data_IF_520855765710
#
_entry.id   IF_520855765710
#
_cell.length_a   1.000
_cell.length_b   1.000
_cell.length_c   1.000
_cell.angle_alpha   90.00
_cell.angle_beta   90.00
_cell.angle_gamma   90.00
#
_symmetry.space_group_name_H-M   'P 1'
#
loop_
_entity.id
_entity.type
_entity.pdbx_description
1 polymer ?
#
# COMPACT_ATOMS: atom_id res chain seq x y z
N UNK A 1 -1.30 -26.00 -48.45
CA UNK A 1 0.23 -24.86 -47.78
C UNK A 1 -0.56 -23.97 -46.56
N UNK A 2 -0.01 -24.52 -45.51
CA UNK A 2 -0.34 -24.24 -44.54
C UNK A 2 -0.64 -22.75 -44.13
N UNK A 3 -1.55 -21.99 -43.52
CA UNK A 3 -1.60 -20.42 -43.46
C UNK A 3 -0.84 -20.55 -42.04
N UNK A 4 -0.18 -19.68 -41.63
CA UNK A 4 0.93 -19.30 -40.99
C UNK A 4 0.39 -18.26 -39.66
N UNK A 5 -0.59 -17.60 -40.13
CA UNK A 5 -0.81 -16.38 -39.81
C UNK A 5 -1.77 -16.44 -38.34
N UNK A 6 -1.91 -17.03 -37.14
CA UNK A 6 -2.27 -16.90 -36.14
C UNK A 6 -1.18 -16.30 -34.51
N UNK A 7 -0.32 -15.38 -34.42
CA UNK A 7 0.79 -15.19 -33.76
C UNK A 7 -0.18 -14.30 -32.85
N UNK A 8 -1.20 -14.01 -32.39
CA UNK A 8 -2.05 -13.13 -32.01
C UNK A 8 -2.38 -13.06 -30.36
N UNK A 9 -2.80 -14.52 -30.43
CA UNK A 9 -3.24 -15.09 -29.20
C UNK A 9 -2.88 -14.93 -27.76
N UNK A 10 -1.39 -15.26 -27.87
CA UNK A 10 -0.73 -15.37 -26.50
C UNK A 10 -0.16 -14.28 -25.69
N UNK A 11 -0.07 -12.91 -26.41
CA UNK A 11 0.20 -11.86 -25.82
C UNK A 11 -0.65 -11.24 -25.14
N UNK A 12 -1.72 -11.33 -25.71
CA UNK A 12 -3.02 -10.47 -24.69
C UNK A 12 -3.52 -10.71 -23.74
N UNK A 13 -3.16 -12.17 -23.67
CA UNK A 13 -3.38 -12.44 -22.03
C UNK A 13 -2.90 -12.44 -20.99
N UNK A 14 -1.22 -12.10 -21.18
CA UNK A 14 -0.45 -11.60 -20.46
C UNK A 14 -0.27 -10.34 -19.84
N UNK A 15 -0.57 -9.40 -21.04
CA UNK A 15 -0.76 -7.95 -20.18
C UNK A 15 -2.30 -7.31 -19.89
N UNK A 16 -2.80 -8.24 -19.79
CA UNK A 16 -4.60 -8.08 -19.75
C UNK A 16 -4.31 -8.66 -18.42
N UNK A 17 -3.82 -9.56 -17.85
CA UNK A 17 -3.58 -10.13 -16.41
C UNK A 17 -2.72 -8.92 -15.93
N UNK A 18 -1.49 -8.17 -16.44
CA UNK A 18 -1.08 -7.66 -15.32
C UNK A 18 -1.38 -6.33 -14.94
N UNK A 19 -2.61 -5.56 -16.31
CA UNK A 19 -3.13 -4.40 -16.32
C UNK A 19 -4.13 -4.74 -15.26
N UNK A 20 -5.13 -5.97 -14.79
CA UNK A 20 -5.88 -6.64 -14.27
C UNK A 20 -5.54 -6.17 -12.51
N UNK A 21 -4.33 -6.43 -12.46
CA UNK A 21 -3.54 -6.26 -10.88
C UNK A 21 -3.02 -4.90 -11.17
N UNK A 22 -3.18 -4.21 -11.78
CA UNK A 22 -2.45 -2.82 -11.37
C UNK A 22 -3.68 -2.32 -11.48
N UNK A 23 -4.74 -2.42 -12.24
CA UNK A 23 -6.63 -1.74 -12.08
C UNK A 23 -6.82 -1.42 -10.92
N UNK A 24 -6.80 -2.84 -9.80
CA UNK A 24 -7.23 -2.87 -8.85
C UNK A 24 -6.41 -2.17 -7.62
N UNK A 25 -5.73 -1.53 -7.89
CA UNK A 25 -4.32 -0.87 -6.85
C UNK A 25 -4.68 0.60 -7.19
N UNK A 26 -5.87 1.37 -7.90
CA UNK A 26 -5.70 2.78 -8.05
C UNK A 26 -7.10 2.99 -6.52
N UNK A 27 -6.10 4.39 -6.30
CA UNK A 27 -6.37 5.34 -5.23
C UNK A 27 -7.57 5.62 -5.74
N UNK A 28 -8.86 5.94 -5.09
CA UNK A 28 -10.60 6.19 -5.50
C UNK A 28 -9.78 7.71 -5.19
N UNK A 29 -11.09 8.80 -5.80
CA UNK A 29 -10.54 10.17 -5.95
C UNK A 29 -10.94 10.17 -4.53
N UNK A 30 -10.14 11.53 -3.87
CA UNK A 30 -10.62 12.19 -2.58
C UNK A 30 -12.19 13.00 -2.74
N UNK A 31 -13.15 12.24 -2.44
CA UNK A 31 -14.66 12.77 -2.21
C UNK A 31 -14.83 13.93 -1.29
N UNK A 32 -13.79 14.15 -0.32
CA UNK A 32 -13.67 15.75 0.88
C UNK A 32 -14.65 14.46 1.61
N UNK A 33 -14.63 13.38 1.62
CA UNK A 33 -14.79 12.72 3.21
C UNK A 33 -13.84 12.10 4.48
N UNK A 34 -13.98 12.55 5.41
CA UNK A 34 -13.37 12.26 6.79
C UNK A 34 -12.95 10.90 6.59
N UNK A 35 -11.40 10.74 6.13
CA UNK A 35 -10.57 9.78 6.60
C UNK A 35 -10.43 9.19 7.66
N UNK A 36 -11.00 8.15 7.59
CA UNK A 36 -10.96 7.12 9.05
C UNK A 36 -9.80 5.90 8.69
N UNK A 37 -9.01 5.93 9.85
CA UNK A 37 -7.88 5.07 10.08
C UNK A 37 -8.88 4.29 11.24
N UNK A 38 -7.58 2.80 11.53
CA UNK A 38 -7.82 2.32 12.82
C UNK A 38 -6.35 1.60 12.90
N UNK A 39 -5.97 1.71 13.51
CA UNK A 39 -4.35 0.99 13.83
C UNK A 39 -4.99 -0.43 14.50
N UNK A 40 -4.63 -1.57 13.42
CA UNK A 40 -4.78 -2.50 14.34
C UNK A 40 -3.79 -3.01 15.00
N UNK A 41 -2.25 -2.86 14.94
CA UNK A 41 -1.30 -3.49 15.24
C UNK A 41 -0.41 -2.71 15.39
N UNK A 42 0.71 -2.15 16.43
CA UNK A 42 2.14 -1.23 16.31
C UNK A 42 2.95 -2.63 16.41
N UNK A 43 3.75 -1.95 15.32
CA UNK A 43 4.40 -3.31 15.10
C UNK A 43 6.14 -3.11 15.75
N UNK A 44 6.52 -2.12 15.09
CA UNK A 44 7.85 -1.20 15.91
C UNK A 44 8.18 0.61 15.81
N UNK A 45 8.55 0.45 16.76
CA UNK A 45 9.30 2.16 16.57
C UNK A 45 10.66 2.85 16.29
N UNK A 46 10.74 2.92 14.64
CA UNK A 46 11.69 3.30 14.17
C UNK A 46 12.48 4.34 14.38
N UNK A 47 12.37 5.59 15.09
CA UNK A 47 12.81 6.63 15.83
C UNK A 47 11.61 7.39 16.26
N UNK A 48 12.57 8.12 17.37
CA UNK A 48 11.24 9.07 18.05
C UNK A 48 12.60 10.08 17.88
N UNK A 49 11.76 11.66 18.11
CA UNK A 49 12.22 12.62 17.85
C UNK A 49 11.93 13.45 19.27
N UNK A 50 12.52 14.30 19.86
CA UNK A 50 12.81 15.12 20.79
C UNK A 50 11.49 16.40 20.73
N UNK A 51 11.02 16.38 19.40
CA UNK A 51 10.00 17.64 19.01
C UNK A 51 8.29 16.19 18.90
N UNK A 52 8.42 15.49 19.63
CA UNK A 52 7.61 14.40 19.99
C UNK A 52 6.61 13.74 18.76
N UNK A 53 7.65 13.64 17.68
CA UNK A 53 7.31 12.87 16.88
C UNK A 53 8.05 11.74 16.74
N UNK A 54 7.07 10.38 16.72
CA UNK A 54 7.21 8.97 16.44
C UNK A 54 7.38 8.65 15.19
N UNK A 55 8.20 7.90 14.49
CA UNK A 55 7.94 6.69 13.08
C UNK A 55 7.73 5.55 13.47
N UNK A 56 7.00 5.35 13.36
CA UNK A 56 5.96 3.96 12.97
C UNK A 56 5.97 3.06 12.28
N UNK A 57 5.88 1.68 12.30
CA UNK A 57 5.75 0.59 11.43
C UNK A 57 4.22 0.12 12.18
N UNK A 58 3.01 0.42 11.59
CA UNK A 58 2.05 -0.04 11.87
C UNK A 58 1.25 -0.95 11.15
N UNK A 59 0.23 -1.87 11.45
CA UNK A 59 -0.50 -2.29 10.89
C UNK A 59 -2.12 -1.29 10.53
N UNK A 60 -2.28 -0.75 9.18
CA UNK A 60 -3.83 0.17 9.93
C UNK A 60 -4.75 0.00 8.16
N UNK A 61 -5.73 0.31 9.09
CA UNK A 61 -7.13 -0.50 7.78
C UNK A 61 -7.41 0.95 7.96
N UNK A 62 -7.49 1.34 6.69
CA UNK A 62 -7.63 2.80 6.23
C UNK A 62 -9.37 2.61 5.67
N UNK A 63 -10.38 3.97 6.03
CA UNK A 63 -11.66 3.13 5.87
C UNK A 63 -12.45 1.85 5.81
N UNK A 64 -12.20 1.46 6.51
CA UNK A 64 -12.44 -0.18 6.76
C UNK A 64 -11.94 -0.99 5.41
N UNK A 65 -11.11 -0.43 4.85
CA UNK A 65 -10.42 -1.49 4.19
C UNK A 65 -9.52 -2.47 4.71
N UNK A 66 -8.78 -3.54 3.86
CA UNK A 66 -8.18 -4.33 4.33
C UNK A 66 -6.86 -4.19 5.04
N UNK A 67 -6.48 -4.38 6.48
CA UNK A 67 -5.20 -3.82 7.04
C UNK A 67 -4.23 -4.31 5.99
N UNK A 68 -3.30 -3.09 6.25
CA UNK A 68 -1.92 -3.12 5.24
C UNK A 68 -0.66 -2.63 6.36
N UNK A 69 0.61 -2.56 6.02
CA UNK A 69 1.63 -1.98 6.69
C UNK A 69 1.62 -0.61 6.16
N UNK A 70 1.92 0.10 7.13
CA UNK A 70 1.96 1.72 7.15
C UNK A 70 3.19 2.20 7.84
N UNK A 71 4.15 2.77 7.22
CA UNK A 71 5.50 3.70 8.18
C UNK A 71 5.17 4.64 8.11
N UNK A 72 4.59 5.38 8.85
CA UNK A 72 4.57 7.22 9.10
C UNK A 72 4.95 7.14 9.99
N UNK A 73 5.23 8.94 10.01
CA UNK A 73 5.77 9.68 11.03
C UNK A 73 4.53 10.09 11.76
N UNK A 74 3.86 9.63 13.34
CA UNK A 74 2.99 9.93 14.05
C UNK A 74 3.65 10.82 15.15
N UNK A 75 2.23 11.63 15.81
CA UNK A 75 2.42 12.49 16.68
C UNK A 75 2.07 11.53 17.86
N UNK A 76 3.21 11.83 19.49
CA UNK A 76 3.54 11.09 20.32
C UNK A 76 1.55 10.28 20.52
N UNK A 77 1.12 11.31 20.67
CA UNK A 77 -0.57 11.45 20.88
C UNK A 77 -1.30 11.01 19.55
N UNK A 78 -0.74 10.66 18.21
CA UNK A 78 -1.65 9.86 17.44
C UNK A 78 -3.02 11.03 16.55
N UNK A 79 -2.96 12.45 17.36
CA UNK A 79 -3.63 12.96 17.15
C UNK A 79 -3.06 13.75 15.11
N UNK A 80 -1.89 13.46 14.43
CA UNK A 80 -1.43 14.40 13.53
C UNK A 80 -0.75 13.13 12.80
N UNK A 81 -1.04 13.19 11.59
CA UNK A 81 -0.42 12.04 10.16
C UNK A 81 0.54 13.52 10.02
N UNK A 82 1.74 12.32 10.02
CA UNK A 82 3.07 13.49 9.03
C UNK A 82 2.85 12.57 7.23
N UNK A 83 4.18 12.94 7.38
CA UNK A 83 4.29 12.07 5.67
C UNK A 83 4.54 10.16 5.94
N UNK A 84 4.18 9.81 5.12
CA UNK A 84 4.48 8.37 5.17
C UNK A 84 4.18 7.37 4.33
N UNK A 85 3.95 5.93 4.11
CA UNK A 85 4.39 5.26 2.77
C UNK A 85 3.09 4.26 3.63
N UNK A 86 2.42 3.58 3.08
CA UNK A 86 1.62 2.09 2.79
C UNK A 86 2.14 1.33 1.61
N UNK A 87 2.46 0.22 2.50
CA UNK A 87 3.13 -0.75 1.76
C UNK A 87 2.10 -2.26 2.39
N UNK A 88 2.01 -2.45 0.97
CA UNK A 88 1.26 -4.07 0.69
C UNK A 88 2.35 -5.61 1.31
N UNK A 89 1.66 -6.50 1.43
CA UNK A 89 2.38 -7.52 2.11
C UNK A 89 3.25 -8.07 1.28
N UNK A 90 3.13 -8.14 -0.61
CA UNK A 90 4.26 -8.37 -1.01
C UNK A 90 5.56 -7.11 -1.10
N UNK A 91 5.22 -5.94 -1.06
CA UNK A 91 6.85 -4.75 -0.69
C UNK A 91 7.43 -4.94 0.35
N UNK A 92 6.27 -5.42 1.98
CA UNK A 92 7.31 -6.25 2.71
C UNK A 92 8.00 -6.64 3.03
N UNK A 93 7.77 -7.90 2.12
CA UNK A 93 8.22 -9.59 1.73
C UNK A 93 9.83 -8.79 1.09
N UNK A 94 10.01 -7.60 0.12
CA UNK A 94 10.84 -7.55 -0.55
C UNK A 94 11.80 -6.73 0.20
N UNK A 95 10.98 -5.66 1.30
CA UNK A 95 12.09 -4.90 2.02
C UNK A 95 12.88 -5.27 3.22
N UNK A 96 11.91 -6.78 3.53
CA UNK A 96 12.28 -7.89 4.33
C UNK A 96 13.42 -8.38 4.28
N UNK A 97 13.62 -8.89 3.17
CA UNK A 97 14.57 -9.70 2.21
C UNK A 97 15.73 -8.88 1.72
N UNK A 98 15.70 -7.27 1.82
CA UNK A 98 17.13 -6.80 1.35
C UNK A 98 17.91 -6.24 2.25
#
# INVERSE_FOLDING_TARGET
MTDWENDKGWKESFEDQQKKIQSNRQPTKDNNEPIRFKIIETIAVLSKNDRGWQKELNIISWNDAEPKYDIRSWKDDHSRVGKGVTLFEDEMVVLADA
#
